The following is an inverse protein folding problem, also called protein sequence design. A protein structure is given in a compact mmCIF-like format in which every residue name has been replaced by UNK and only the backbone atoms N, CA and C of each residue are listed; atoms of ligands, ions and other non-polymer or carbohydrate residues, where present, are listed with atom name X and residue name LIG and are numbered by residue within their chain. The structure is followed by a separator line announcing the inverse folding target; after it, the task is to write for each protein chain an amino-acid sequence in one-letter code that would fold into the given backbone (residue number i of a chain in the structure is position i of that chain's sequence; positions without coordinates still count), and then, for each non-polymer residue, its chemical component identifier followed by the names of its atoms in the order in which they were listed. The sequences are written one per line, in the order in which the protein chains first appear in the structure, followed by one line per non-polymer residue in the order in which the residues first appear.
data_IF_122106371821
#
_entry.id   IF_122106371821
#
_cell.length_a   1.000
_cell.length_b   1.000
_cell.length_c   1.000
_cell.angle_alpha   90.00
_cell.angle_beta   90.00
_cell.angle_gamma   90.00
#
_symmetry.space_group_name_H-M   'P 1'
#
loop_
_entity.id
_entity.type
_entity.pdbx_description
1 polymer ?
#
# COMPACT_ATOMS: atom_id res chain seq x y z
N UNK A 1 -8.88 44.31 -22.14
CA UNK A 1 -9.47 43.88 -21.21
C UNK A 1 -9.56 42.57 -20.75
N UNK A 2 -8.75 42.13 -19.75
CA UNK A 2 -8.96 40.56 -19.15
C UNK A 2 -9.98 40.61 -18.16
N UNK A 3 -11.12 39.64 -18.70
CA UNK A 3 -12.18 39.29 -18.29
C UNK A 3 -11.66 38.78 -17.02
N UNK A 4 -11.69 39.29 -15.28
CA UNK A 4 -11.48 38.23 -14.22
C UNK A 4 -12.63 37.95 -14.16
N UNK A 5 -12.77 36.10 -14.38
CA UNK A 5 -13.97 35.27 -13.96
C UNK A 5 -14.41 35.84 -12.38
N UNK A 6 -15.44 35.72 -12.26
CA UNK A 6 -15.88 35.65 -10.76
C UNK A 6 -16.05 34.01 -10.56
N UNK A 7 -15.47 33.51 -9.63
CA UNK A 7 -15.21 31.99 -8.77
C UNK A 7 -16.55 31.80 -8.36
N UNK A 8 -17.32 31.48 -8.77
CA UNK A 8 -18.46 31.11 -7.62
C UNK A 8 -18.53 29.28 -7.11
N UNK A 9 -18.48 29.55 -5.80
CA UNK A 9 -18.27 28.11 -4.89
C UNK A 9 -19.72 27.44 -5.16
N UNK A 10 -19.79 26.19 -6.19
CA UNK A 10 -21.22 25.33 -6.13
C UNK A 10 -20.77 24.23 -5.55
N UNK A 11 -21.02 23.47 -4.60
CA UNK A 11 -21.24 22.32 -3.60
C UNK A 11 -21.80 21.22 -5.04
N UNK A 12 -21.35 20.96 -5.67
CA UNK A 12 -21.22 19.43 -6.96
C UNK A 12 -20.91 18.48 -6.63
N UNK A 13 -21.69 17.36 -6.41
CA UNK A 13 -21.10 15.70 -6.46
C UNK A 13 -20.73 15.38 -7.80
N UNK A 14 -19.47 15.09 -7.77
CA UNK A 14 -19.29 14.47 -9.09
C UNK A 14 -18.32 13.73 -9.10
N UNK A 15 -18.83 12.60 -10.48
CA UNK A 15 -18.15 11.10 -10.10
C UNK A 15 -16.73 11.49 -11.01
N UNK A 16 -16.34 10.44 -10.67
CA UNK A 16 -14.66 10.45 -11.62
C UNK A 16 -14.46 10.91 -12.58
N UNK A 17 -15.44 10.22 -13.60
CA UNK A 17 -15.16 10.30 -15.22
C UNK A 17 -15.25 12.30 -15.23
N UNK A 18 -16.33 12.83 -14.48
CA UNK A 18 -16.84 13.90 -14.99
C UNK A 18 -15.74 15.09 -13.90
N UNK A 19 -14.77 14.67 -12.86
CA UNK A 19 -13.88 14.87 -12.20
C UNK A 19 -12.06 15.23 -13.61
N UNK A 20 -12.37 13.79 -14.11
CA UNK A 20 -11.13 13.78 -15.63
C UNK A 20 -11.14 14.73 -16.51
N UNK A 21 -12.84 14.78 -16.99
CA UNK A 21 -12.91 15.42 -18.14
C UNK A 21 -13.13 17.14 -17.55
N UNK A 22 -13.18 17.88 -16.72
CA UNK A 22 -12.86 18.86 -16.31
C UNK A 22 -11.13 19.25 -15.94
N UNK A 23 -10.64 18.04 -15.32
CA UNK A 23 -9.07 18.38 -15.39
C UNK A 23 -8.58 18.33 -16.88
N UNK A 24 -8.98 17.94 -17.60
CA UNK A 24 -8.78 17.36 -19.15
C UNK A 24 -8.42 18.89 -19.77
N UNK A 25 -9.68 20.14 -19.64
CA UNK A 25 -10.30 20.85 -20.07
C UNK A 25 -9.00 21.55 -19.26
N UNK A 26 -8.40 21.60 -18.31
CA UNK A 26 -7.80 22.94 -17.97
C UNK A 26 -6.03 23.11 -18.57
N UNK A 27 -5.54 24.47 -18.82
CA UNK A 27 -4.43 25.07 -18.84
C UNK A 27 -3.34 24.02 -18.21
N UNK A 28 -2.29 24.13 -18.83
CA UNK A 28 -0.85 23.10 -18.92
C UNK A 28 -0.68 23.38 -17.40
N UNK A 29 -0.49 25.00 -17.16
CA UNK A 29 0.19 25.74 -15.81
C UNK A 29 -0.57 25.05 -14.78
N UNK A 30 -2.18 25.05 -14.75
CA UNK A 30 -3.29 24.60 -13.80
C UNK A 30 -3.47 23.06 -13.57
N UNK A 31 -2.77 22.29 -14.87
CA UNK A 31 -3.03 21.27 -14.57
C UNK A 31 -1.70 20.53 -13.74
N UNK A 32 -0.10 21.62 -14.09
CA UNK A 32 0.56 21.05 -13.00
C UNK A 32 0.47 21.55 -11.75
N UNK A 33 0.01 22.71 -11.42
CA UNK A 33 -0.43 23.22 -10.11
C UNK A 33 -1.37 21.80 -9.24
N UNK A 34 -2.18 21.32 -10.03
CA UNK A 34 -3.35 20.73 -9.23
C UNK A 34 -2.63 19.32 -9.41
N UNK A 35 -1.64 19.06 -10.37
CA UNK A 35 -1.09 17.86 -10.12
C UNK A 35 0.13 17.48 -8.84
N UNK A 36 0.94 18.34 -8.24
CA UNK A 36 1.69 18.79 -7.36
C UNK A 36 0.15 18.63 -6.13
N UNK A 37 -0.44 19.34 -5.94
CA UNK A 37 -1.71 19.30 -4.75
C UNK A 37 -1.84 18.14 -4.35
N UNK A 38 -2.43 17.10 -5.70
CA UNK A 38 -2.69 15.95 -5.85
C UNK A 38 -1.86 15.07 -4.60
N UNK A 39 -0.82 15.05 -5.67
CA UNK A 39 0.64 14.24 -4.77
C UNK A 39 0.64 14.27 -3.78
N UNK A 40 0.66 15.89 -3.15
CA UNK A 40 0.44 16.12 -1.63
C UNK A 40 -0.08 14.91 -0.88
N UNK A 41 -1.68 15.33 -1.57
CA UNK A 41 -2.82 14.31 -0.54
C UNK A 41 -2.59 13.39 -0.49
N UNK A 42 -2.31 12.78 -1.61
CA UNK A 42 -2.07 11.30 -1.97
C UNK A 42 -0.80 10.67 -1.20
N UNK A 43 -0.09 11.28 -0.73
CA UNK A 43 1.20 10.92 -0.39
C UNK A 43 1.08 9.73 1.39
N UNK A 44 0.05 9.65 1.86
CA UNK A 44 -0.31 9.42 2.83
C UNK A 44 -1.25 8.19 2.23
N UNK A 45 -1.60 8.04 1.25
CA UNK A 45 -2.01 7.34 0.57
C UNK A 45 -1.70 5.68 0.09
N UNK A 46 -0.58 6.57 -0.53
CA UNK A 46 0.35 5.83 -1.33
C UNK A 46 1.38 5.06 -0.32
N UNK A 47 1.70 5.68 1.05
CA UNK A 47 1.95 5.44 1.88
C UNK A 47 1.77 4.30 2.57
N UNK A 48 0.53 4.15 3.19
CA UNK A 48 -0.43 3.38 3.89
C UNK A 48 -0.41 1.52 2.67
N UNK A 49 -0.59 2.19 1.70
CA UNK A 49 -0.59 1.19 0.50
C UNK A 49 0.76 0.49 0.52
N UNK A 50 1.79 1.00 0.83
CA UNK A 50 3.09 0.28 0.53
C UNK A 50 3.07 -0.49 1.91
N UNK A 51 2.89 0.35 3.12
CA UNK A 51 3.24 -0.41 4.21
C UNK A 51 1.97 -1.67 4.32
N UNK A 52 0.79 -1.45 3.59
CA UNK A 52 0.22 -2.78 4.01
C UNK A 52 1.06 -4.13 2.57
N UNK A 53 1.49 -3.68 2.02
CA UNK A 53 1.85 -4.55 1.07
C UNK A 53 3.43 -5.21 1.83
N UNK A 54 3.87 -4.31 2.51
CA UNK A 54 5.34 -5.15 3.18
C UNK A 54 4.83 -5.62 4.46
N UNK A 55 3.19 -5.31 4.99
CA UNK A 55 2.84 -6.09 6.17
C UNK A 55 3.19 -7.53 6.22
N UNK A 56 4.16 -8.00 6.85
CA UNK A 56 3.83 -9.81 6.99
C UNK A 56 3.24 -10.24 7.55
N UNK A 57 2.66 -11.42 7.42
CA UNK A 57 1.61 -11.93 8.24
C UNK A 57 2.44 -12.12 9.90
N UNK A 58 1.73 -11.83 10.76
CA UNK A 58 2.57 -11.87 12.43
C UNK A 58 2.46 -13.35 12.57
N UNK A 59 3.79 -13.93 12.89
CA UNK A 59 4.13 -15.47 12.88
C UNK A 59 3.73 -16.02 14.95
N UNK A 60 2.67 -16.63 15.05
CA UNK A 60 2.20 -16.51 16.60
C UNK A 60 3.40 -17.54 16.92
N UNK A 61 3.39 -17.03 18.45
CA UNK A 61 4.29 -18.32 18.73
C UNK A 61 4.05 -19.49 19.03
N UNK A 62 3.07 -19.94 18.56
CA UNK A 62 2.49 -21.14 18.35
C UNK A 62 2.81 -22.14 17.04
N UNK A 63 3.14 -21.25 15.88
CA UNK A 63 4.08 -21.66 14.78
C UNK A 63 5.45 -21.75 14.85
N UNK A 64 5.89 -20.68 15.43
CA UNK A 64 7.30 -21.12 16.33
C UNK A 64 7.54 -22.64 17.23
N UNK A 65 6.87 -22.52 17.65
CA UNK A 65 7.17 -23.78 18.72
C UNK A 65 6.93 -25.05 17.96
N UNK A 66 6.03 -25.04 16.94
CA UNK A 66 5.74 -26.41 16.04
C UNK A 66 6.76 -26.45 15.45
N UNK A 67 7.06 -25.42 14.58
CA UNK A 67 8.28 -25.50 13.55
C UNK A 67 9.60 -25.90 14.36
N UNK A 68 10.00 -25.43 15.63
CA UNK A 68 11.21 -25.81 16.37
C UNK A 68 10.92 -27.33 16.94
N UNK A 69 9.77 -27.98 17.18
CA UNK A 69 9.46 -29.59 17.44
C UNK A 69 9.71 -29.95 16.69
N UNK A 70 9.26 -29.96 15.31
CA UNK A 70 9.83 -30.52 13.85
C UNK A 70 11.16 -30.53 13.83
N UNK A 71 12.02 -29.32 13.98
CA UNK A 71 13.41 -29.50 13.86
C UNK A 71 13.94 -30.40 14.78
N UNK A 72 13.49 -30.54 16.29
CA UNK A 72 14.05 -31.16 17.35
C UNK A 72 13.76 -32.53 17.54
N UNK A 73 12.58 -32.96 16.70
CA UNK A 73 12.06 -34.17 16.40
C UNK A 73 12.72 -34.89 15.44
N UNK A 74 13.05 -34.26 13.81
CA UNK A 74 14.23 -34.60 12.87
C UNK A 74 15.85 -34.78 13.44
N UNK A 75 16.13 -33.84 14.32
CA UNK A 75 17.58 -33.93 15.06
C UNK A 75 16.81 -35.57 15.94
N UNK A 76 16.25 -35.61 16.81
CA UNK A 76 16.51 -36.74 17.55
C UNK A 76 16.37 -38.14 16.72
N UNK A 77 15.84 -38.01 15.52
CA UNK A 77 15.56 -39.08 14.63
C UNK A 77 16.94 -39.69 13.89
N UNK A 78 17.84 -38.63 13.22
CA UNK A 78 18.62 -38.50 12.63
C UNK A 78 20.05 -39.21 14.01
N UNK A 79 20.26 -38.75 15.22
CA UNK A 79 20.75 -39.56 16.13
C UNK A 79 20.66 -40.66 16.30
N UNK A 80 19.66 -41.16 16.55
CA UNK A 80 18.71 -42.48 16.87
C UNK A 80 18.98 -43.08 15.96
N UNK A 81 19.45 -43.16 14.40
CA UNK A 81 19.11 -43.64 13.23
C UNK A 81 20.99 -43.67 13.07
N UNK A 82 21.77 -42.96 13.18
CA UNK A 82 23.09 -43.01 13.55
C UNK A 82 23.51 -43.88 14.76
N UNK A 83 23.48 -43.85 15.98
CA UNK A 83 23.56 -45.21 16.93
C UNK A 83 23.01 -46.30 16.33
N UNK A 84 22.04 -46.51 15.55
CA UNK A 84 21.70 -48.04 15.34
C UNK A 84 22.43 -48.43 13.93
N UNK A 85 23.17 -47.59 13.39
CA UNK A 85 23.96 -48.26 12.68
C UNK A 85 25.62 -48.67 12.96
N UNK A 86 25.66 -48.78 14.45
CA UNK A 86 26.68 -49.26 14.96
C UNK A 86 26.56 -50.56 15.72
#
# INVERSE_FOLDING_TARGET
MYNRMATVSLKIRLNYNQILELTQQLSDDDKLELSRALAAETRGIKLRRLLETFKTDEISQKEIDAEVEAVRQEAYEKRLRNENNY
#
